data_IF_187275861045
#
_entry.id   IF_187275861045
#
_cell.length_a   1.000
_cell.length_b   1.000
_cell.length_c   1.000
_cell.angle_alpha   90.00
_cell.angle_beta   90.00
_cell.angle_gamma   90.00
#
_symmetry.space_group_name_H-M   'P 1'
#
loop_
_entity.id
_entity.type
_entity.pdbx_description
1 polymer ?
#
# COMPACT_ATOMS: atom_id res chain seq x y z
N UNK A 1 -69.71 -23.69 31.77
CA UNK A 1 -68.80 -24.48 30.47
C UNK A 1 -67.64 -23.47 29.90
N UNK A 2 -68.14 -22.20 30.50
CA UNK A 2 -66.71 -21.56 30.30
C UNK A 2 -65.66 -21.69 30.94
N UNK A 3 -65.28 -21.89 31.91
CA UNK A 3 -63.69 -22.05 32.26
C UNK A 3 -62.93 -23.51 32.21
N UNK A 4 -63.76 -24.42 31.46
CA UNK A 4 -63.02 -25.18 30.72
C UNK A 4 -62.49 -25.15 29.41
N UNK A 5 -63.72 -24.41 28.87
CA UNK A 5 -63.00 -23.48 27.87
C UNK A 5 -62.08 -22.88 27.82
N UNK A 6 -61.94 -21.60 28.65
CA UNK A 6 -60.98 -20.93 28.18
C UNK A 6 -59.73 -21.88 29.25
N UNK A 7 -59.71 -22.41 30.14
CA UNK A 7 -58.45 -23.74 30.31
C UNK A 7 -57.92 -24.35 29.48
N UNK A 8 -58.67 -24.78 28.14
CA UNK A 8 -58.15 -25.27 26.87
C UNK A 8 -57.73 -24.12 25.85
N UNK A 9 -58.04 -22.84 26.01
CA UNK A 9 -57.24 -21.45 25.56
C UNK A 9 -56.13 -21.08 26.24
N UNK A 10 -56.02 -20.74 26.98
CA UNK A 10 -54.69 -20.94 28.27
C UNK A 10 -54.02 -21.71 27.54
N UNK A 11 -54.16 -22.84 28.06
CA UNK A 11 -52.99 -24.56 27.79
C UNK A 11 -52.41 -24.21 26.05
N UNK A 12 -53.23 -23.89 25.45
CA UNK A 12 -52.79 -23.62 24.22
C UNK A 12 -51.81 -22.39 23.50
N UNK A 13 -52.15 -21.26 24.23
CA UNK A 13 -51.57 -20.13 23.98
C UNK A 13 -50.12 -20.44 24.93
N UNK A 14 -50.07 -21.24 26.16
CA UNK A 14 -48.79 -21.24 27.09
C UNK A 14 -47.94 -22.54 26.51
N UNK A 15 -48.10 -23.78 25.58
CA UNK A 15 -47.73 -24.10 24.38
C UNK A 15 -46.98 -23.57 23.44
N UNK A 16 -47.72 -22.93 22.87
CA UNK A 16 -47.28 -21.99 21.73
C UNK A 16 -46.03 -20.97 22.34
N UNK A 17 -46.43 -20.72 23.63
CA UNK A 17 -45.08 -19.75 23.65
C UNK A 17 -43.82 -20.55 24.58
N UNK A 18 -44.43 -21.55 24.70
CA UNK A 18 -42.99 -22.69 24.75
C UNK A 18 -42.25 -22.95 23.45
N UNK A 19 -43.02 -23.83 22.76
CA UNK A 19 -42.50 -23.75 21.56
C UNK A 19 -41.54 -22.24 20.84
N UNK A 20 -42.49 -21.20 20.69
CA UNK A 20 -41.45 -19.70 20.11
C UNK A 20 -40.69 -19.54 21.14
N UNK A 21 -40.31 -19.64 22.77
CA UNK A 21 -39.37 -19.73 23.38
C UNK A 21 -37.93 -20.72 23.39
N UNK A 22 -38.37 -21.66 22.88
CA UNK A 22 -37.41 -22.70 22.52
C UNK A 22 -36.82 -22.53 21.02
N UNK A 23 -37.37 -22.34 20.23
CA UNK A 23 -37.44 -21.29 19.02
C UNK A 23 -36.16 -20.27 18.93
N UNK A 24 -36.71 -19.42 19.78
CA UNK A 24 -35.86 -18.08 20.13
C UNK A 24 -34.61 -18.48 20.77
N UNK A 25 -34.44 -19.89 21.52
CA UNK A 25 -33.40 -20.56 22.35
C UNK A 25 -32.32 -20.55 21.03
N UNK A 26 -33.13 -21.58 19.89
CA UNK A 26 -32.38 -22.17 18.75
C UNK A 26 -31.97 -21.11 17.67
N UNK A 27 -32.36 -19.57 17.68
CA UNK A 27 -31.59 -18.44 16.76
C UNK A 27 -29.85 -18.72 17.19
N UNK A 28 -29.61 -19.90 16.52
CA UNK A 28 -28.02 -19.99 16.43
C UNK A 28 -27.47 -18.06 16.74
N UNK A 29 -26.87 -18.32 17.68
CA UNK A 29 -25.90 -17.09 17.17
C UNK A 29 -24.57 -17.19 16.30
N UNK A 30 -25.27 -16.20 15.48
CA UNK A 30 -24.47 -16.24 13.91
C UNK A 30 -23.30 -16.50 14.42
N UNK A 31 -22.67 -17.89 13.91
CA UNK A 31 -21.71 -18.78 14.08
C UNK A 31 -20.51 -17.94 13.69
N UNK A 32 -19.47 -16.94 14.20
CA UNK A 32 -18.80 -15.96 14.06
C UNK A 32 -17.63 -16.39 12.60
N UNK A 33 -17.89 -16.84 11.12
CA UNK A 33 -17.55 -17.50 10.24
C UNK A 33 -15.63 -17.49 10.55
N UNK A 34 -15.37 -18.64 10.83
CA UNK A 34 -14.05 -19.13 11.52
C UNK A 34 -13.28 -18.35 10.58
N UNK A 35 -12.23 -17.37 10.91
CA UNK A 35 -11.32 -16.55 10.40
C UNK A 35 -10.12 -17.25 9.44
N UNK A 36 -10.36 -17.20 8.35
CA UNK A 36 -9.86 -18.02 7.84
C UNK A 36 -7.88 -17.57 7.66
N UNK A 37 -7.02 -18.58 7.36
CA UNK A 37 -5.52 -18.10 6.96
C UNK A 37 -5.43 -17.12 6.43
N UNK A 38 -6.12 -16.98 5.44
CA UNK A 38 -5.80 -15.89 4.58
C UNK A 38 -5.99 -14.37 4.79
N UNK A 39 -7.71 -14.33 5.57
CA UNK A 39 -8.21 -13.50 6.72
C UNK A 39 -6.86 -13.10 7.49
N UNK A 40 -6.84 -13.41 8.04
CA UNK A 40 -5.09 -13.43 9.18
C UNK A 40 -4.10 -12.68 8.71
N UNK A 41 -3.59 -13.69 7.60
CA UNK A 41 -2.39 -12.92 6.83
C UNK A 41 -2.55 -11.33 6.44
N UNK A 42 -4.24 -11.20 5.87
CA UNK A 42 -4.00 -9.95 5.11
C UNK A 42 -4.34 -9.25 6.65
N UNK A 43 -4.71 -9.38 7.05
CA UNK A 43 -4.60 -8.62 8.55
C UNK A 43 -3.62 -8.09 9.04
N UNK A 44 -2.66 -9.12 9.32
CA UNK A 44 -1.16 -9.01 9.50
C UNK A 44 -0.40 -8.07 8.62
N UNK A 45 -0.56 -7.95 7.23
CA UNK A 45 -0.06 -7.07 6.14
C UNK A 45 -0.50 -5.75 6.16
N UNK A 46 -1.77 -6.04 7.30
CA UNK A 46 -2.30 -4.35 7.06
C UNK A 46 -1.65 -3.88 8.11
N UNK A 47 -0.85 -4.16 8.82
CA UNK A 47 -0.48 -3.58 10.14
C UNK A 47 0.94 -3.29 9.68
N UNK A 48 1.52 -4.85 9.75
CA UNK A 48 3.19 -4.69 9.43
C UNK A 48 3.65 -3.82 7.90
N UNK A 49 2.94 -3.46 7.28
CA UNK A 49 3.17 -3.08 5.96
C UNK A 49 3.40 -1.64 5.66
N UNK A 50 2.33 -0.62 7.08
CA UNK A 50 2.44 0.67 6.27
C UNK A 50 3.68 1.56 7.46
N UNK A 51 3.67 1.21 7.80
CA UNK A 51 5.28 2.03 8.89
C UNK A 51 6.37 1.73 7.70
N UNK A 52 6.71 0.71 6.40
CA UNK A 52 7.65 0.87 5.66
C UNK A 52 7.13 1.40 4.32
N UNK A 53 6.18 1.19 3.43
CA UNK A 53 5.93 1.69 2.37
C UNK A 53 4.85 3.43 2.43
N UNK A 54 4.40 3.56 3.80
CA UNK A 54 3.82 4.56 3.48
C UNK A 54 2.60 4.48 2.95
N UNK A 55 2.08 5.82 2.37
CA UNK A 55 0.64 6.65 1.65
C UNK A 55 1.19 5.21 0.27
N UNK A 56 2.04 4.67 -0.04
CA UNK A 56 2.09 3.71 -0.59
C UNK A 56 1.38 2.29 -0.94
N UNK A 57 1.25 2.20 0.43
CA UNK A 57 0.67 0.37 1.05
C UNK A 57 -0.37 0.31 0.87
N UNK A 58 -1.43 1.09 0.27
CA UNK A 58 -2.73 0.65 -0.51
C UNK A 58 -2.74 0.33 -2.16
N UNK A 59 -1.55 0.70 -2.86
CA UNK A 59 -1.62 0.82 -4.21
C UNK A 59 -0.94 -0.82 -4.17
N UNK A 60 -0.03 -1.25 -3.20
CA UNK A 60 1.03 -2.71 -3.15
C UNK A 60 -0.23 -3.46 -2.60
N UNK A 61 -1.11 -3.20 -1.56
CA UNK A 61 -2.13 -4.01 -1.42
C UNK A 61 -3.19 -4.39 -2.25
N UNK A 62 -3.31 -3.23 -3.24
CA UNK A 62 -4.41 -3.58 -4.34
C UNK A 62 -3.64 -4.91 -5.37
N UNK A 63 -2.12 -4.43 -5.76
CA UNK A 63 -1.95 -5.47 -6.52
C UNK A 63 -1.22 -6.40 -6.07
N UNK A 64 -1.22 -6.90 -5.04
CA UNK A 64 -1.44 -8.01 -4.03
C UNK A 64 -2.40 -9.18 -4.45
N UNK A 65 -3.49 -8.36 -4.35
CA UNK A 65 -4.97 -8.46 -4.22
C UNK A 65 -5.28 -9.16 -6.19
N UNK A 66 -4.85 -8.27 -7.06
CA UNK A 66 -4.83 -8.48 -8.20
C UNK A 66 -4.37 -9.51 -9.07
N UNK A 67 -4.67 -9.72 -10.18
CA UNK A 67 -4.09 -10.85 -10.57
C UNK A 67 -2.65 -10.77 -11.04
N UNK A 68 -2.18 -12.11 -11.23
CA UNK A 68 -0.15 -11.53 -10.74
C UNK A 68 0.17 -11.44 -12.10
N UNK A 69 1.11 -10.63 -12.66
CA UNK A 69 1.65 -10.57 -14.06
C UNK A 69 3.25 -11.64 -14.38
N UNK A 70 2.79 -12.40 -15.22
CA UNK A 70 3.84 -13.11 -15.42
C UNK A 70 5.20 -13.07 -16.51
N UNK A 71 6.22 -13.18 -16.35
CA UNK A 71 7.21 -12.66 -17.06
C UNK A 71 7.75 -14.44 -17.63
N UNK A 72 7.84 -14.65 -18.63
CA UNK A 72 8.98 -15.67 -19.55
C UNK A 72 10.41 -15.51 -19.13
N UNK A 73 11.11 -17.09 -19.00
CA UNK A 73 12.66 -16.64 -19.17
C UNK A 73 12.90 -17.54 -19.72
N UNK A 74 13.58 -16.85 -20.88
CA UNK A 74 13.85 -17.92 -22.45
C UNK A 74 15.32 -18.42 -21.53
N UNK A 75 15.28 -19.82 -21.96
CA UNK A 75 16.00 -20.92 -21.86
C UNK A 75 17.35 -20.44 -23.02
N UNK A 76 18.38 -19.95 -22.31
CA UNK A 76 19.79 -20.32 -22.97
C UNK A 76 19.92 -21.19 -24.07
N UNK A 77 19.81 -22.54 -23.55
CA UNK A 77 20.52 -23.81 -24.34
C UNK A 77 19.48 -24.30 -25.79
N UNK A 78 17.97 -23.73 -25.56
CA UNK A 78 17.45 -23.95 -26.76
C UNK A 78 17.56 -23.00 -27.76
N UNK A 79 16.58 -23.28 -29.07
CA UNK A 79 16.86 -22.21 -30.02
C UNK A 79 15.64 -20.90 -29.62
N UNK A 80 16.74 -19.78 -28.91
CA UNK A 80 16.08 -18.50 -27.99
C UNK A 80 15.79 -17.77 -29.01
N UNK A 81 16.08 -17.64 -30.29
CA UNK A 81 15.52 -16.85 -31.24
C UNK A 81 14.16 -16.86 -32.00
N UNK A 82 14.03 -18.07 -32.15
CA UNK A 82 12.59 -18.86 -32.38
C UNK A 82 12.02 -18.58 -31.45
N UNK A 83 12.19 -18.49 -30.21
CA UNK A 83 11.27 -18.82 -29.02
C UNK A 83 10.96 -17.44 -28.71
N UNK A 84 12.03 -15.88 -29.07
CA UNK A 84 11.70 -14.71 -28.85
C UNK A 84 10.60 -14.14 -29.98
N UNK A 85 11.21 -14.55 -31.28
CA UNK A 85 10.36 -13.82 -32.26
C UNK A 85 8.80 -14.26 -32.30
N UNK A 86 8.24 -15.80 -31.44
CA UNK A 86 7.30 -16.40 -31.21
C UNK A 86 6.67 -15.29 -29.84
N UNK A 87 7.12 -15.11 -29.12
CA UNK A 87 7.02 -14.35 -27.53
C UNK A 87 6.47 -12.96 -28.43
N UNK A 88 7.14 -12.40 -29.23
CA UNK A 88 7.20 -10.92 -29.81
C UNK A 88 5.88 -10.67 -30.27
N UNK A 89 5.42 -12.36 -31.58
CA UNK A 89 4.43 -12.31 -32.41
C UNK A 89 3.04 -12.29 -31.38
N UNK A 90 3.47 -13.15 -30.32
CA UNK A 90 1.95 -12.77 -29.24
C UNK A 90 1.84 -11.63 -28.48
N UNK A 91 3.16 -10.48 -28.72
CA UNK A 91 2.39 -9.30 -27.98
C UNK A 91 3.52 -9.25 -26.72
N UNK A 92 4.49 -9.54 -26.42
CA UNK A 92 5.85 -9.86 -25.44
C UNK A 92 6.45 -9.17 -25.90
N UNK A 93 7.03 -8.53 -24.86
CA UNK A 93 8.00 -7.63 -24.68
C UNK A 93 9.12 -7.76 -24.32
N UNK A 94 10.37 -7.60 -24.83
CA UNK A 94 11.48 -7.63 -23.47
C UNK A 94 11.91 -6.51 -22.83
N UNK A 95 11.54 -6.95 -21.06
CA UNK A 95 11.19 -6.04 -20.19
C UNK A 95 13.11 -5.35 -19.84
N UNK A 96 13.63 -6.04 -19.88
CA UNK A 96 15.37 -5.94 -19.88
C UNK A 96 15.56 -4.60 -20.75
N UNK A 97 15.37 -4.68 -22.30
CA UNK A 97 15.70 -3.81 -22.66
C UNK A 97 14.39 -2.14 -22.49
N UNK A 98 13.96 -2.35 -22.34
CA UNK A 98 13.00 -1.20 -22.18
C UNK A 98 12.99 -0.49 -20.65
N UNK A 99 14.01 -1.14 -19.73
CA UNK A 99 14.22 -0.94 -18.58
C UNK A 99 16.16 -0.47 -18.59
N UNK A 100 16.58 -1.06 -19.50
CA UNK A 100 18.09 -0.02 -19.95
C UNK A 100 17.58 1.54 -20.68
N UNK A 101 16.63 1.37 -21.16
CA UNK A 101 16.28 2.80 -21.92
C UNK A 101 15.73 3.56 -20.69
N UNK A 102 14.99 3.22 -19.96
CA UNK A 102 14.89 4.24 -18.66
C UNK A 102 15.58 4.42 -17.84
N UNK A 103 16.24 3.93 -17.90
CA UNK A 103 17.71 4.24 -16.75
C UNK A 103 18.46 4.62 -16.94
N UNK A 104 18.72 4.65 -18.60
CA UNK A 104 19.63 6.19 -19.33
C UNK A 104 19.01 7.24 -18.81
N UNK A 105 17.99 7.43 -19.44
CA UNK A 105 17.32 8.52 -19.04
C UNK A 105 17.36 9.16 -17.95
N UNK A 106 16.98 8.34 -17.06
CA UNK A 106 16.67 8.38 -15.87
C UNK A 106 18.46 9.47 -15.21
N UNK A 107 19.74 9.12 -15.82
CA UNK A 107 20.81 9.08 -15.68
C UNK A 107 21.02 10.47 -16.11
N UNK A 108 20.47 10.18 -17.75
CA UNK A 108 20.94 12.10 -18.09
C UNK A 108 20.14 13.17 -17.24
N UNK A 109 19.07 12.99 -16.87
CA UNK A 109 17.76 13.43 -16.27
C UNK A 109 18.84 14.07 -15.00
N UNK A 110 19.64 13.29 -13.96
CA UNK A 110 20.31 13.68 -12.75
C UNK A 110 21.64 14.48 -13.47
N UNK A 111 22.34 14.08 -14.42
CA UNK A 111 23.19 14.76 -15.18
C UNK A 111 22.80 16.44 -15.39
N UNK A 112 21.98 16.65 -15.95
CA UNK A 112 21.36 17.72 -16.02
C UNK A 112 20.64 18.75 -14.69
N UNK A 113 20.18 17.70 -13.75
CA UNK A 113 19.87 18.33 -12.78
C UNK A 113 21.23 18.65 -11.49
N UNK A 114 22.21 18.01 -11.61
CA UNK A 114 22.95 17.92 -11.01
C UNK A 114 24.34 19.39 -11.60
N UNK A 115 24.03 19.01 -13.15
CA UNK A 115 24.52 20.48 -13.71
C UNK A 115 23.97 21.76 -13.28
N UNK A 116 22.48 22.18 -13.70
CA UNK A 116 22.04 23.22 -12.92
C UNK A 116 22.20 23.81 -11.54
N UNK A 117 22.27 22.80 -11.00
CA UNK A 117 22.61 23.08 -9.55
C UNK A 117 24.25 23.20 -9.18
N UNK A 118 24.87 23.09 -10.27
CA UNK A 118 26.56 23.98 -9.81
C UNK A 118 26.28 25.00 -10.27
N UNK A 119 26.24 25.01 -11.44
CA UNK A 119 25.40 26.36 -12.40
C UNK A 119 25.08 27.40 -11.06
N UNK A 120 23.72 27.20 -10.75
CA UNK A 120 22.77 28.08 -9.92
C UNK A 120 24.08 28.22 -8.49
N UNK A 121 24.92 27.97 -7.91
CA UNK A 121 26.05 28.22 -6.73
C UNK A 121 26.94 28.85 -7.57
N UNK A 122 27.42 28.47 -8.70
CA UNK A 122 28.12 29.84 -9.02
C UNK A 122 28.10 31.01 -9.66
N UNK A 123 26.61 31.03 -9.99
CA UNK A 123 26.31 32.19 -10.04
C UNK A 123 25.92 33.18 -8.86
N UNK A 124 25.54 32.37 -7.76
CA UNK A 124 25.20 33.04 -5.94
C UNK A 124 26.95 33.12 -5.35
N UNK A 125 28.10 33.27 -6.36
CA UNK A 125 29.32 33.49 -5.42
C UNK A 125 29.43 34.71 -6.91
N UNK A 126 28.98 35.89 -7.27
CA UNK A 126 29.62 36.36 -8.54
C UNK A 126 28.78 37.96 -7.72
N UNK A 127 27.44 37.85 -6.97
CA UNK A 127 26.53 39.12 -6.64
C UNK A 127 27.08 39.67 -5.44
N UNK A 128 27.60 38.94 -4.50
CA UNK A 128 28.15 39.70 -3.02
C UNK A 128 29.15 40.75 -3.15
N UNK A 129 29.58 41.12 -4.53
CA UNK A 129 30.28 42.57 -4.20
C UNK A 129 29.86 43.44 -4.88
N UNK A 130 28.70 43.97 -4.03
CA UNK A 130 28.38 45.54 -4.35
C UNK A 130 27.22 45.51 -3.14
N UNK A 131 27.58 47.45 -2.27
CA UNK A 131 27.04 47.87 -1.48
C UNK A 131 26.56 46.95 -0.01
N UNK A 132 27.31 47.06 0.62
CA UNK A 132 26.52 47.49 1.89
C UNK A 132 28.01 47.96 3.11
N UNK A 133 28.23 49.04 2.59
CA UNK A 133 29.08 49.91 3.84
C UNK A 133 28.19 50.54 4.87
N UNK A 134 28.31 50.44 6.01
CA UNK A 134 27.56 51.01 6.97
C UNK A 134 26.85 50.32 7.79
N UNK A 135 27.19 49.06 8.70
CA UNK A 135 26.19 48.92 9.64
C UNK A 135 27.19 48.24 10.88
N UNK A 136 27.54 48.93 11.63
CA UNK A 136 28.63 48.70 12.40
C UNK A 136 29.04 47.00 13.58
N UNK A 137 29.61 45.87 13.76
CA UNK A 137 30.48 46.04 14.67
C UNK A 137 29.16 45.00 15.73
N UNK A 138 29.08 43.72 15.50
CA UNK A 138 29.03 42.59 16.54
C UNK A 138 30.29 41.69 16.04
N UNK A 139 31.09 41.17 16.54
CA UNK A 139 31.75 39.89 16.02
C UNK A 139 31.04 38.59 17.29
N UNK A 140 31.44 37.32 16.44
CA UNK A 140 30.19 36.01 16.78
C UNK A 140 31.48 35.28 18.28
N UNK A 141 31.02 35.57 19.73
CA UNK A 141 31.29 34.69 20.31
C UNK A 141 29.84 34.08 21.40
N UNK A 142 29.76 32.72 21.67
CA UNK A 142 29.39 32.14 22.79
C UNK A 142 27.56 32.37 22.78
N UNK A 143 26.96 31.05 21.99
CA UNK A 143 25.86 30.66 22.60
C UNK A 143 26.14 28.84 22.40
N UNK A 144 27.40 28.70 23.04
CA UNK A 144 27.01 27.21 23.74
C UNK A 144 26.32 27.42 24.83
N UNK A 145 25.81 26.69 25.20
CA UNK A 145 24.81 26.80 26.45
C UNK A 145 23.60 26.87 26.28
N UNK A 146 22.59 25.67 26.96
CA UNK A 146 20.94 26.06 26.94
C UNK A 146 20.28 25.23 25.45
N UNK A 147 21.07 23.62 25.26
CA UNK A 147 19.54 23.02 25.90
C UNK A 147 20.41 21.76 26.63
N UNK A 148 19.76 22.08 27.64
CA UNK A 148 19.86 21.27 28.89
C UNK A 148 18.47 20.29 28.72
#
# INVERSE_FOLDING_TARGET
>A
KTSKMLAITKWRIEQRLLVLHMQRRFKRKESQRKKTNTIRAQEYFDVAYPPVYGPRWPSIRLALLSKQKYVAVINNFANHELTVENFQDLGAVDIRHKYSIIADRMKASKKQKAQQVSEECEESFSEDQRDTEDSELIRPSLVKTMMS
#
